data_IF_384542859344
#
_entry.id   IF_384542859344
#
_cell.length_a   1.000
_cell.length_b   1.000
_cell.length_c   1.000
_cell.angle_alpha   90.00
_cell.angle_beta   90.00
_cell.angle_gamma   90.00
#
_symmetry.space_group_name_H-M   'P 1'
#
loop_
_entity.id
_entity.type
_entity.pdbx_description
1 polymer ?
#
# COMPACT_ATOMS: atom_id res chain seq x y z
N UNK A 1 -28.07 -9.18 -9.97
CA UNK A 1 -26.76 -9.36 -9.43
C UNK A 1 -26.38 -10.67 -8.87
N UNK A 2 -25.65 -11.68 -9.43
CA UNK A 2 -25.42 -12.96 -8.43
C UNK A 2 -24.67 -12.53 -6.98
N UNK A 3 -25.11 -13.34 -6.27
CA UNK A 3 -24.13 -12.91 -4.54
C UNK A 3 -23.03 -13.94 -4.84
N UNK A 4 -21.78 -13.63 -4.38
CA UNK A 4 -20.46 -14.47 -4.71
C UNK A 4 -20.58 -15.65 -3.70
N UNK A 5 -21.49 -15.69 -2.53
CA UNK A 5 -21.94 -17.09 -1.86
C UNK A 5 -22.55 -17.69 -2.72
N UNK A 6 -23.24 -17.78 -4.06
CA UNK A 6 -23.70 -18.38 -4.64
C UNK A 6 -23.26 -18.78 -5.75
N UNK A 7 -22.34 -17.76 -6.30
CA UNK A 7 -21.29 -18.38 -6.86
C UNK A 7 -19.94 -19.66 -6.68
N UNK A 8 -19.52 -19.37 -5.38
CA UNK A 8 -18.52 -20.13 -4.52
C UNK A 8 -19.46 -21.77 -4.64
N UNK A 9 -20.54 -21.61 -4.08
CA UNK A 9 -21.40 -22.70 -3.68
C UNK A 9 -21.74 -23.35 -4.75
N UNK A 10 -22.19 -23.01 -6.53
CA UNK A 10 -21.72 -23.99 -7.58
C UNK A 10 -20.31 -24.10 -7.76
N UNK A 11 -19.47 -23.40 -7.82
CA UNK A 11 -18.09 -24.07 -7.57
C UNK A 11 -18.31 -25.41 -6.71
N UNK A 12 -18.44 -25.54 -5.69
CA UNK A 12 -17.99 -26.62 -4.77
C UNK A 12 -18.67 -27.74 -5.13
N UNK A 13 -20.08 -27.44 -5.80
CA UNK A 13 -21.03 -28.46 -6.06
C UNK A 13 -19.94 -29.23 -7.80
N UNK A 14 -19.61 -28.61 -8.52
CA UNK A 14 -18.53 -28.52 -9.76
C UNK A 14 -17.24 -29.44 -9.29
N UNK A 15 -17.13 -29.33 -8.13
CA UNK A 15 -15.43 -29.88 -7.77
C UNK A 15 -16.14 -31.19 -7.24
N UNK A 16 -17.36 -31.22 -6.53
CA UNK A 16 -17.80 -32.40 -5.92
C UNK A 16 -18.24 -33.63 -6.91
N UNK A 17 -18.47 -33.10 -7.89
CA UNK A 17 -19.43 -34.37 -9.07
C UNK A 17 -18.28 -33.95 -9.92
N UNK A 18 -17.56 -33.52 -10.29
CA UNK A 18 -16.75 -33.49 -11.46
C UNK A 18 -14.91 -33.46 -11.21
N UNK A 19 -14.77 -34.32 -10.34
CA UNK A 19 -13.27 -34.69 -9.41
C UNK A 19 -12.20 -34.05 -10.64
N UNK A 20 -12.69 -34.97 -11.68
CA UNK A 20 -11.46 -34.74 -12.92
C UNK A 20 -11.32 -33.95 -13.88
N UNK A 21 -11.96 -32.52 -13.56
CA UNK A 21 -12.25 -31.68 -14.37
C UNK A 21 -12.14 -30.40 -13.65
N UNK A 22 -12.50 -30.03 -12.20
CA UNK A 22 -12.35 -28.82 -11.56
C UNK A 22 -11.44 -29.56 -10.11
N UNK A 23 -9.74 -28.73 -10.35
CA UNK A 23 -9.08 -28.77 -9.59
C UNK A 23 -8.45 -27.27 -9.09
N UNK A 24 -9.27 -27.24 -7.36
CA UNK A 24 -9.17 -26.14 -6.58
C UNK A 24 -8.49 -26.59 -5.56
N UNK A 25 -7.47 -25.82 -5.16
CA UNK A 25 -7.12 -25.70 -3.40
C UNK A 25 -8.22 -25.66 -3.02
N UNK A 26 -7.30 -26.50 -1.36
CA UNK A 26 -8.31 -25.80 -0.38
C UNK A 26 -8.42 -24.45 0.47
N UNK A 27 -9.42 -24.16 1.39
CA UNK A 27 -9.55 -23.04 1.66
C UNK A 27 -8.02 -22.32 2.44
N UNK A 28 -7.72 -21.07 2.22
CA UNK A 28 -6.62 -20.11 2.85
C UNK A 28 -6.80 -19.86 4.10
N UNK A 29 -6.36 -19.97 4.66
CA UNK A 29 -6.65 -19.20 6.39
C UNK A 29 -6.87 -17.82 6.32
N UNK A 30 -7.94 -17.15 6.97
CA UNK A 30 -7.64 -15.50 6.73
C UNK A 30 -6.35 -14.93 7.41
N UNK A 31 -5.60 -14.77 8.19
CA UNK A 31 -4.59 -15.15 8.01
C UNK A 31 -3.58 -14.34 7.39
N UNK A 32 -3.60 -15.12 6.60
CA UNK A 32 -2.46 -15.52 5.22
C UNK A 32 -2.62 -14.24 4.17
N UNK A 33 -4.07 -14.18 3.94
CA UNK A 33 -4.84 -12.87 2.79
C UNK A 33 -4.58 -12.01 3.90
N UNK A 34 -4.97 -11.75 5.58
CA UNK A 34 -4.77 -10.40 5.94
C UNK A 34 -2.98 -9.95 5.74
N UNK A 35 -2.24 -11.07 6.05
CA UNK A 35 -1.06 -10.91 5.77
C UNK A 35 -0.33 -10.54 4.71
N UNK A 36 -1.16 -10.97 3.23
CA UNK A 36 -0.84 -10.55 2.27
C UNK A 36 -0.89 -8.93 1.90
N UNK A 37 -2.22 -8.34 2.45
CA UNK A 37 -2.95 -6.91 2.17
C UNK A 37 -1.62 -6.29 3.50
N UNK A 38 -1.44 -6.75 4.41
CA UNK A 38 -0.49 -5.75 5.23
C UNK A 38 0.52 -5.56 4.99
N UNK A 39 1.10 -6.73 4.41
CA UNK A 39 2.96 -6.86 3.95
C UNK A 39 3.17 -6.28 2.67
N UNK A 40 1.90 -5.92 1.52
CA UNK A 40 1.95 -5.58 0.40
C UNK A 40 1.36 -4.01 0.22
N UNK A 41 0.81 -3.75 1.61
CA UNK A 41 0.24 -2.30 2.09
C UNK A 41 -0.89 -2.42 0.69
N UNK A 42 -1.56 -3.83 0.51
CA UNK A 42 -2.43 -3.63 -1.00
C UNK A 42 -4.03 -4.08 -0.42
N UNK A 43 -5.13 -4.36 -1.13
CA UNK A 43 -6.61 -4.49 -0.88
C UNK A 43 -6.82 -5.40 -1.71
N UNK A 44 -7.08 -6.53 -1.80
CA UNK A 44 -8.02 -7.59 -2.40
C UNK A 44 -9.37 -7.53 -2.40
N UNK A 45 -9.71 -7.61 -3.96
CA UNK A 45 -11.16 -6.95 -4.20
C UNK A 45 -12.10 -8.35 -3.15
N UNK A 46 -13.33 -7.76 -2.41
CA UNK A 46 -14.10 -8.62 -1.64
C UNK A 46 -14.43 -9.92 -1.99
N UNK A 47 -15.09 -10.14 -3.16
CA UNK A 47 -15.35 -11.14 -3.56
C UNK A 47 -14.31 -12.38 -4.11
N UNK A 48 -12.83 -11.59 -4.46
CA UNK A 48 -11.68 -12.33 -4.40
C UNK A 48 -11.48 -12.90 -3.26
N UNK A 49 -11.54 -12.40 -2.14
CA UNK A 49 -10.92 -12.27 -0.95
C UNK A 49 -11.81 -13.62 -0.63
N UNK A 50 -13.24 -13.81 -0.71
CA UNK A 50 -14.24 -14.84 -0.07
C UNK A 50 -14.00 -15.78 -1.06
N UNK A 51 -13.11 -15.86 -2.51
CA UNK A 51 -13.01 -16.62 -2.89
C UNK A 51 -11.73 -17.67 -2.75
N UNK A 52 -10.28 -17.05 -1.89
CA UNK A 52 -9.35 -17.73 -1.85
C UNK A 52 -9.76 -18.46 -0.38
N UNK A 53 -10.70 -17.77 0.40
CA UNK A 53 -11.26 -18.29 2.21
C UNK A 53 -12.25 -19.64 1.93
N UNK A 54 -12.40 -19.63 0.51
CA UNK A 54 -12.95 -20.91 0.08
C UNK A 54 -12.60 -21.96 -0.67
N UNK A 55 -11.20 -21.92 -1.50
CA UNK A 55 -11.03 -22.22 -2.55
C UNK A 55 -9.68 -21.43 -2.90
N UNK A 56 -8.30 -22.18 -2.30
CA UNK A 56 -7.40 -21.03 -2.69
C UNK A 56 -6.48 -21.03 -4.26
N UNK A 57 -7.04 -20.91 -4.81
CA UNK A 57 -7.07 -20.87 -6.31
C UNK A 57 -6.99 -22.25 -7.32
N UNK A 58 -6.74 -22.40 -8.41
CA UNK A 58 -6.83 -23.41 -9.44
C UNK A 58 -7.86 -23.48 -10.85
N UNK A 59 -7.91 -24.39 -11.43
CA UNK A 59 -8.29 -24.34 -12.65
C UNK A 59 -8.98 -25.17 -13.01
N UNK A 60 -9.73 -24.92 -14.15
CA UNK A 60 -10.62 -26.49 -15.08
C UNK A 60 -10.26 -26.92 -16.44
N UNK A 61 -9.69 -28.33 -15.82
CA UNK A 61 -8.80 -29.32 -17.25
C UNK A 61 -10.00 -29.01 -18.21
N UNK A 62 -9.97 -28.61 -19.31
CA UNK A 62 -10.84 -29.11 -20.46
C UNK A 62 -10.98 -30.54 -20.91
N UNK A 63 -12.06 -30.47 -21.37
CA UNK A 63 -12.41 -32.41 -21.87
C UNK A 63 -11.05 -32.56 -22.77
N UNK A 64 -10.72 -31.65 -23.90
CA UNK A 64 -9.73 -32.16 -24.44
C UNK A 64 -8.14 -32.21 -24.17
N UNK A 65 -7.89 -32.18 -23.07
CA UNK A 65 -6.82 -31.82 -21.66
C UNK A 65 -7.05 -33.19 -20.63
N UNK A 66 -8.18 -33.71 -20.77
CA UNK A 66 -8.87 -35.09 -19.90
C UNK A 66 -7.47 -36.18 -20.27
N UNK A 67 -6.79 -36.54 -21.45
CA UNK A 67 -6.09 -37.39 -22.10
C UNK A 67 -4.10 -37.09 -21.49
N UNK A 68 -4.35 -35.74 -21.35
CA UNK A 68 -2.39 -35.13 -21.13
C UNK A 68 -2.79 -35.63 -19.51
N UNK A 69 -3.86 -35.34 -18.55
CA UNK A 69 -3.51 -35.75 -17.29
C UNK A 69 -3.05 -37.18 -17.00
N UNK A 70 -3.35 -38.33 -17.52
CA UNK A 70 -2.38 -39.19 -17.50
C UNK A 70 -1.23 -39.51 -17.96
N UNK A 71 -0.37 -39.08 -18.56
CA UNK A 71 1.05 -38.62 -18.93
C UNK A 71 1.92 -38.23 -17.64
N UNK A 72 3.63 -38.40 -17.79
CA UNK A 72 3.86 -37.81 -16.92
C UNK A 72 4.15 -36.59 -16.66
N UNK A 73 4.14 -35.51 -16.01
CA UNK A 73 3.80 -33.87 -16.05
C UNK A 73 2.26 -33.49 -16.56
N UNK A 74 1.46 -34.55 -16.73
CA UNK A 74 0.18 -34.53 -16.96
C UNK A 74 -0.87 -33.49 -16.80
N UNK A 75 -0.18 -32.88 -15.00
CA UNK A 75 -0.99 -32.26 -14.47
C UNK A 75 -0.45 -31.00 -14.95
N UNK A 76 0.19 -30.67 -14.67
CA UNK A 76 1.17 -29.21 -15.20
C UNK A 76 0.96 -29.01 -16.10
N UNK A 77 0.87 -29.77 -17.05
CA UNK A 77 0.59 -29.79 -18.70
C UNK A 77 -0.89 -29.11 -18.62
N UNK A 78 -1.95 -29.73 -18.00
CA UNK A 78 -3.19 -29.44 -18.44
C UNK A 78 -3.40 -28.08 -17.74
N UNK A 79 -2.80 -27.58 -16.47
CA UNK A 79 -2.85 -26.54 -15.43
C UNK A 79 -2.52 -25.60 -16.96
N UNK A 80 -0.77 -25.40 -17.62
CA UNK A 80 -0.90 -24.31 -18.30
C UNK A 80 -1.64 -23.87 -19.41
N UNK A 81 -2.07 -25.28 -20.08
CA UNK A 81 -3.38 -24.64 -20.70
C UNK A 81 -4.44 -24.56 -20.48
N UNK A 82 -4.57 -24.38 -19.24
CA UNK A 82 -5.83 -23.84 -18.26
C UNK A 82 -5.72 -22.72 -18.38
N UNK A 83 -7.04 -21.78 -17.98
CA UNK A 83 -7.21 -20.47 -17.44
C UNK A 83 -7.23 -20.86 -15.82
N UNK A 84 -6.24 -20.34 -15.20
CA UNK A 84 -5.55 -20.57 -13.91
C UNK A 84 -6.26 -19.09 -12.90
N UNK A 85 -6.69 -19.41 -11.96
CA UNK A 85 -6.95 -18.42 -10.97
C UNK A 85 -6.30 -18.70 -10.12
N UNK A 86 -5.31 -17.61 -9.46
CA UNK A 86 -4.00 -17.70 -8.57
C UNK A 86 -5.00 -18.26 -7.04
N UNK A 87 -3.96 -18.18 -6.13
CA UNK A 87 -4.23 -18.68 -4.80
C UNK A 87 -3.18 -17.80 -4.38
N UNK A 88 -2.84 -18.02 -2.91
CA UNK A 88 -1.86 -17.03 -2.11
C UNK A 88 -0.40 -17.03 -2.69
N UNK A 89 -0.26 -17.93 -3.05
CA UNK A 89 1.02 -18.48 -3.27
C UNK A 89 1.37 -17.85 -4.52
N UNK A 90 0.75 -17.90 -5.70
CA UNK A 90 1.29 -17.98 -6.68
C UNK A 90 0.78 -15.79 -7.00
N UNK A 91 0.35 -15.48 -6.61
CA UNK A 91 -0.17 -13.82 -5.84
C UNK A 91 1.40 -13.32 -5.76
N UNK A 92 1.68 -14.23 -4.38
CA UNK A 92 3.11 -13.75 -3.98
C UNK A 92 4.35 -13.59 -4.56
N UNK A 93 4.03 -14.76 -5.51
CA UNK A 93 5.33 -15.04 -6.37
C UNK A 93 5.52 -13.91 -7.57
N UNK A 94 4.26 -13.93 -8.22
CA UNK A 94 4.07 -12.97 -9.55
C UNK A 94 4.29 -11.74 -8.73
N UNK A 95 3.61 -11.06 -7.17
CA UNK A 95 3.40 -9.45 -7.07
C UNK A 95 4.59 -9.17 -7.14
N UNK A 96 5.35 -9.87 -6.33
CA UNK A 96 7.22 -9.42 -5.65
C UNK A 96 7.85 -9.34 -6.86
N UNK A 97 7.62 -10.36 -8.02
CA UNK A 97 8.58 -9.81 -9.42
C UNK A 97 8.06 -9.04 -10.14
N UNK A 98 6.49 -8.38 -10.28
CA UNK A 98 6.12 -7.18 -10.80
C UNK A 98 5.91 -6.11 -10.56
N UNK A 99 6.31 -6.07 -8.58
CA UNK A 99 6.97 -4.41 -8.45
C UNK A 99 7.84 -4.39 -8.38
N UNK A 100 8.98 -5.43 -8.12
CA UNK A 100 10.38 -5.26 -7.92
C UNK A 100 11.09 -4.67 -9.29
N UNK A 101 10.21 -4.79 -10.43
CA UNK A 101 10.77 -4.71 -11.67
C UNK A 101 9.91 -3.44 -11.83
N UNK A 102 8.67 -2.61 -11.27
CA UNK A 102 7.63 -1.49 -11.72
C UNK A 102 7.28 -1.90 -12.68
N UNK A 103 7.18 -3.48 -13.18
CA UNK A 103 6.24 -3.84 -14.23
C UNK A 103 4.88 -2.92 -14.81
N UNK A 104 5.13 -2.11 -16.04
CA UNK A 104 4.48 -1.38 -16.76
C UNK A 104 3.53 -0.38 -15.82
N UNK A 105 4.58 0.58 -15.14
CA UNK A 105 4.54 1.83 -14.40
C UNK A 105 5.59 2.49 -14.77
N UNK A 106 5.80 3.85 -14.80
CA UNK A 106 6.77 4.62 -14.84
C UNK A 106 8.19 3.96 -14.10
N UNK A 107 9.58 4.36 -14.65
CA UNK A 107 10.56 3.76 -13.97
C UNK A 107 10.60 4.53 -12.85
N UNK A 108 10.81 5.72 -12.31
CA UNK A 108 11.03 6.33 -11.44
C UNK A 108 9.49 6.64 -10.68
N UNK A 109 8.77 5.29 -10.45
CA UNK A 109 7.18 5.08 -9.36
C UNK A 109 7.92 4.96 -8.43
N UNK A 110 6.96 5.40 -7.11
CA UNK A 110 7.11 5.91 -6.10
C UNK A 110 5.93 5.58 -5.49
N UNK A 111 6.00 4.58 -3.76
CA UNK A 111 4.73 4.09 -2.89
C UNK A 111 4.43 3.09 -3.68
N UNK A 112 2.95 2.48 -3.46
CA UNK A 112 2.71 0.90 -3.70
C UNK A 112 2.70 0.54 -4.99
N UNK A 113 2.85 -0.61 -5.47
CA UNK A 113 2.74 -1.12 -6.86
C UNK A 113 1.29 -1.59 -6.97
N UNK A 114 0.31 -1.27 -7.66
CA UNK A 114 -1.08 -0.78 -7.93
C UNK A 114 -1.96 -2.14 -8.50
N UNK A 115 -0.70 -2.71 -9.17
CA UNK A 115 -1.17 -4.11 -10.32
C UNK A 115 -1.22 -5.75 -9.44
N UNK A 116 -2.38 -6.07 -9.07
CA UNK A 116 -2.25 -7.92 -8.38
C UNK A 116 -2.88 -8.18 -9.41
N UNK A 117 -1.60 -9.32 -9.77
CA UNK A 117 -1.84 -10.42 -10.61
C UNK A 117 -2.59 -11.67 -9.75
N UNK A 118 -4.07 -11.85 -10.56
CA UNK A 118 -5.13 -12.68 -9.71
C UNK A 118 -4.93 -13.84 -10.62
N UNK A 119 -4.53 -14.36 -12.27
CA UNK A 119 -4.61 -15.38 -12.58
C UNK A 119 -3.62 -15.49 -14.12
N UNK A 120 -3.94 -16.66 -14.79
CA UNK A 120 -3.10 -16.73 -16.63
C UNK A 120 -4.42 -17.02 -17.05
N UNK A 121 -4.48 -16.56 -18.36
CA UNK A 121 -5.21 -17.05 -19.66
C UNK A 121 -4.46 -18.48 -20.22
N UNK A 122 -5.20 -19.46 -20.98
CA UNK A 122 -4.79 -20.71 -21.53
C UNK A 122 -3.45 -20.29 -22.50
N UNK A 123 -3.33 -18.60 -22.73
CA UNK A 123 -1.92 -18.12 -23.51
C UNK A 123 -1.12 -17.96 -22.82
N UNK A 124 -1.33 -17.65 -21.72
CA UNK A 124 -0.24 -16.96 -20.06
C UNK A 124 -0.42 -15.82 -20.80
N UNK A 125 -1.01 -15.15 -20.44
CA UNK A 125 -1.66 -13.76 -20.46
C UNK A 125 -1.98 -13.60 -18.92
N UNK A 126 -1.29 -12.47 -18.67
CA UNK A 126 -1.70 -12.36 -16.69
C UNK A 126 -3.18 -11.42 -16.95
N UNK A 127 -3.84 -11.73 -16.32
CA UNK A 127 -5.25 -11.36 -14.92
C UNK A 127 -4.90 -10.68 -14.34
N UNK A 128 -5.76 -9.38 -14.33
CA UNK A 128 -5.12 -8.50 -13.03
C UNK A 128 -6.00 -7.83 -12.81
N UNK A 129 -6.10 -6.99 -11.22
CA UNK A 129 -6.47 -6.23 -10.02
C UNK A 129 -6.06 -4.87 -10.48
N UNK A 130 -6.51 -3.89 -10.22
CA UNK A 130 -5.86 -2.65 -9.48
C UNK A 130 -6.17 -1.82 -8.64
N UNK A 131 -5.56 -1.61 -8.22
CA UNK A 131 -5.85 -0.49 -6.30
C UNK A 131 -5.17 0.69 -6.80
N UNK A 132 -6.36 1.73 -6.46
CA UNK A 132 -7.15 1.10 -5.30
C UNK A 132 -8.68 0.50 -5.72
N UNK A 133 -8.81 0.12 -4.55
CA UNK A 133 -10.26 -0.60 -5.10
C UNK A 133 -11.73 0.39 -5.17
N UNK A 134 -12.26 0.36 -6.14
CA UNK A 134 -14.11 1.00 -6.26
C UNK A 134 -14.45 1.33 -4.80
N UNK A 135 -15.39 2.13 -5.32
CA UNK A 135 -16.56 2.36 -3.80
C UNK A 135 -17.20 1.03 -3.64
N UNK A 136 -17.41 0.18 -3.45
CA UNK A 136 -17.99 -1.54 -3.51
C UNK A 136 -16.77 -2.34 -3.54
N UNK A 137 -15.60 -2.01 -2.75
CA UNK A 137 -14.51 -2.61 -2.65
C UNK A 137 -14.37 -3.88 -3.70
N UNK A 138 -14.01 -3.52 -4.44
CA UNK A 138 -13.77 -4.21 -6.13
C UNK A 138 -12.94 -3.50 -6.86
N UNK A 139 -12.81 -4.54 -8.10
CA UNK A 139 -12.18 -4.34 -8.74
C UNK A 139 -12.35 -4.70 -10.26
N UNK A 140 -12.42 -4.02 -11.44
CA UNK A 140 -12.59 -4.97 -12.50
C UNK A 140 -11.31 -6.07 -12.72
N UNK A 141 -11.87 -6.92 -13.65
CA UNK A 141 -10.61 -8.04 -14.23
C UNK A 141 -10.66 -7.37 -15.35
N UNK A 142 -9.01 -6.81 -15.87
CA UNK A 142 -8.36 -6.72 -16.65
C UNK A 142 -7.33 -7.84 -17.53
N UNK A 143 -7.43 -8.07 -19.38
CA UNK A 143 -6.41 -8.41 -19.72
C UNK A 143 -4.85 -7.78 -19.66
N UNK A 144 -4.12 -8.57 -19.25
CA UNK A 144 -3.02 -7.63 -19.22
C UNK A 144 -1.73 -8.58 -19.68
N UNK A 145 -1.44 -7.88 -21.09
CA UNK A 145 -1.29 -8.73 -22.44
C UNK A 145 0.84 -8.02 -22.39
N UNK A 146 1.63 -8.68 -22.08
CA UNK A 146 2.64 -8.73 -22.07
C UNK A 146 3.40 -7.37 -22.75
N UNK A 147 3.34 -7.57 -23.99
CA UNK A 147 3.69 -6.08 -25.22
C UNK A 147 2.81 -4.81 -24.22
N UNK A 148 2.05 -4.84 -24.78
CA UNK A 148 1.00 -3.57 -24.64
C UNK A 148 1.09 -3.03 -23.18
N UNK A 149 1.03 -1.40 -23.54
CA UNK A 149 0.63 -0.84 -22.27
C UNK A 149 -0.86 -0.52 -21.59
N UNK A 150 -0.76 -0.45 -20.35
CA UNK A 150 -1.68 -0.01 -19.71
C UNK A 150 -3.28 0.51 -19.62
N UNK A 151 -2.68 1.09 -21.36
CA UNK A 151 -4.03 1.93 -22.04
C UNK A 151 -4.86 0.77 -23.16
N UNK A 152 -3.87 0.02 -22.97
CA UNK A 152 -4.50 -0.81 -24.56
C UNK A 152 -5.33 -2.42 -23.02
N UNK A 153 -4.82 -2.78 -21.97
CA UNK A 153 -5.24 -3.46 -21.20
C UNK A 153 -6.71 -3.24 -20.75
N UNK A 154 -7.99 -3.90 -21.79
CA UNK A 154 -9.07 -3.76 -21.60
C UNK A 154 -9.93 -4.89 -20.05
N UNK A 155 -11.10 -4.45 -19.93
CA UNK A 155 -12.16 -4.97 -18.83
C UNK A 155 -12.93 -6.33 -19.11
N UNK A 156 -12.22 -7.51 -18.81
CA UNK A 156 -12.93 -8.98 -19.10
C UNK A 156 -14.21 -9.16 -18.50
N UNK A 157 -14.35 -8.27 -17.10
CA UNK A 157 -15.70 -8.93 -16.13
C UNK A 157 -15.70 -7.06 -15.67
N UNK A 158 -16.67 -6.52 -14.71
CA UNK A 158 -16.56 -5.50 -13.64
C UNK A 158 -16.50 -5.78 -12.62
N UNK A 159 -16.62 -7.15 -12.17
CA UNK A 159 -15.92 -7.76 -11.20
C UNK A 159 -15.08 -9.15 -10.86
N UNK A 160 -14.74 -9.27 -9.80
CA UNK A 160 -14.39 -11.31 -9.49
C UNK A 160 -15.73 -11.95 -9.82
N UNK A 161 -16.48 -11.58 -9.28
CA UNK A 161 -18.39 -12.05 -9.18
C UNK A 161 -18.33 -12.60 -10.24
N UNK A 162 -18.85 -11.83 -11.33
CA UNK A 162 -18.93 -11.91 -12.57
C UNK A 162 -18.45 -12.66 -13.04
N UNK A 163 -16.99 -12.69 -13.10
CA UNK A 163 -15.75 -13.37 -13.39
C UNK A 163 -15.58 -14.80 -13.75
N UNK A 164 -16.00 -15.20 -12.31
CA UNK A 164 -16.33 -16.33 -11.57
C UNK A 164 -17.17 -17.54 -12.04
N UNK A 165 -18.62 -16.28 -11.79
CA UNK A 165 -19.49 -16.85 -12.27
C UNK A 165 -19.57 -17.00 -14.06
N UNK A 166 -19.32 -16.75 -14.98
CA UNK A 166 -18.82 -17.07 -16.13
C UNK A 166 -17.62 -18.01 -16.56
N UNK A 167 -17.12 -18.49 -16.00
CA UNK A 167 -15.66 -19.36 -15.87
C UNK A 167 -16.13 -20.47 -15.59
N UNK A 168 -17.04 -20.89 -14.25
CA UNK A 168 -17.87 -21.99 -13.90
C UNK A 168 -19.14 -22.15 -14.65
N UNK A 169 -19.69 -21.15 -15.49
CA UNK A 169 -20.91 -21.34 -16.55
C UNK A 169 -20.08 -22.00 -17.86
N UNK A 170 -18.59 -21.93 -18.39
CA UNK A 170 -18.56 -22.25 -19.61
C UNK A 170 -17.25 -23.46 -19.10
N UNK A 171 -17.20 -24.18 -18.11
CA UNK A 171 -16.17 -24.53 -17.64
C UNK A 171 -14.58 -24.73 -17.96
N UNK A 172 -14.42 -23.31 -17.50
CA UNK A 172 -12.95 -22.42 -18.15
C UNK A 172 -12.58 -22.32 -19.23
N UNK A 173 -13.25 -22.11 -20.30
CA UNK A 173 -13.29 -22.02 -21.73
C UNK A 173 -14.02 -21.33 -22.00
N UNK A 174 -13.52 -19.75 -20.84
CA UNK A 174 -14.14 -18.16 -20.86
C UNK A 174 -12.84 -17.86 -22.63
N UNK A 175 -13.72 -16.65 -22.90
CA UNK A 175 -13.38 -15.81 -23.49
C UNK A 175 -12.66 -14.58 -22.94
N UNK A 176 -11.13 -14.31 -22.94
CA UNK A 176 -10.84 -13.01 -22.56
C UNK A 176 -10.58 -11.47 -22.87
N UNK A 177 -11.07 -11.60 -24.52
CA UNK A 177 -11.06 -10.67 -25.30
C UNK A 177 -11.56 -9.87 -24.43
N UNK A 178 -11.34 -8.39 -24.23
CA UNK A 178 -11.54 -7.10 -22.97
C UNK A 178 -13.28 -7.15 -24.07
N UNK A 179 -13.78 -6.68 -22.99
CA UNK A 179 -15.70 -5.76 -23.42
C UNK A 179 -14.90 -4.70 -24.50
N UNK A 180 -16.08 -4.21 -25.06
CA UNK A 180 -16.52 -2.80 -26.19
C UNK A 180 -16.27 -2.31 -25.05
N UNK A 181 -15.59 -1.99 -23.48
CA UNK A 181 -15.67 -0.62 -22.61
C UNK A 181 -14.78 0.10 -23.46
N UNK A 182 -14.76 1.33 -23.64
CA UNK A 182 -13.88 2.27 -23.66
C UNK A 182 -13.27 2.81 -22.25
N UNK A 183 -13.06 2.45 -21.32
CA UNK A 183 -12.36 2.15 -20.05
C UNK A 183 -11.28 1.23 -20.23
N UNK A 184 -10.04 1.07 -19.57
CA UNK A 184 -8.99 0.21 -19.46
C UNK A 184 -8.17 0.69 -18.14
N UNK A 185 -6.62 -0.66 -18.22
CA UNK A 185 -6.68 -0.19 -16.60
C UNK A 185 -5.42 0.84 -16.49
N UNK A 186 -5.54 1.78 -17.43
CA UNK A 186 -4.60 3.19 -17.36
C UNK A 186 -5.67 4.39 -16.19
N UNK A 187 -7.40 3.77 -16.77
CA UNK A 187 -7.65 4.74 -16.27
C UNK A 187 -8.78 4.57 -14.59
N UNK A 188 -7.46 3.37 -14.07
CA UNK A 188 -8.25 3.16 -12.81
C UNK A 188 -6.87 3.10 -12.02
N UNK A 189 -5.50 3.56 -12.83
CA UNK A 189 -4.14 3.67 -11.79
C UNK A 189 -4.28 4.69 -11.14
N UNK A 190 -3.68 4.29 -9.83
CA UNK A 190 -3.07 5.68 -9.15
C UNK A 190 -2.37 6.53 -9.52
N UNK A 191 -2.03 7.89 -9.16
CA UNK A 191 -0.98 8.67 -9.06
C UNK A 191 0.60 8.04 -8.72
N UNK A 192 1.86 8.46 -9.07
CA UNK A 192 2.94 7.80 -8.70
C UNK A 192 2.95 8.96 -7.05
N UNK A 193 3.58 7.93 -6.39
CA UNK A 193 3.77 8.49 -4.66
C UNK A 193 2.45 8.38 -4.11
N UNK A 194 1.08 7.25 -4.32
CA UNK A 194 0.13 6.92 -3.79
C UNK A 194 0.74 6.53 -2.65
N UNK A 195 0.45 6.28 -2.06
CA UNK A 195 0.85 5.34 -0.42
C UNK A 195 -0.97 4.37 -0.24
N UNK A 196 -1.08 3.15 0.61
CA UNK A 196 -2.18 2.32 0.44
C UNK A 196 -3.15 3.25 1.54
N UNK A 197 -4.37 2.70 1.43
CA UNK A 197 -5.59 2.68 2.20
C UNK A 197 -4.99 2.93 3.81
N UNK A 198 -4.26 2.26 4.38
CA UNK A 198 -4.07 1.73 5.88
C UNK A 198 -2.75 2.35 6.04
N UNK A 199 -1.55 2.77 5.97
CA UNK A 199 -0.68 3.82 6.00
C UNK A 199 -1.08 5.18 6.00
N UNK A 200 -1.65 5.80 5.19
CA UNK A 200 -2.58 7.00 4.98
C UNK A 200 -3.72 7.12 5.32
N UNK A 201 -4.41 6.41 6.38
CA UNK A 201 -5.67 6.27 6.66
C UNK A 201 -6.12 7.43 7.85
N UNK A 202 -6.76 8.47 7.54
CA UNK A 202 -7.33 8.86 8.31
C UNK A 202 -7.65 8.91 9.74
N UNK A 203 -7.82 7.53 9.74
CA UNK A 203 -8.30 6.58 10.79
C UNK A 203 -7.25 6.21 11.66
N UNK A 204 -6.38 7.15 12.62
CA UNK A 204 -5.43 6.66 13.49
C UNK A 204 -5.78 5.05 13.67
N UNK A 205 -6.35 4.96 14.18
CA UNK A 205 -7.06 3.14 15.25
C UNK A 205 -6.56 2.00 13.80
N UNK A 206 -6.62 2.68 12.74
CA UNK A 206 -6.71 1.60 11.34
C UNK A 206 -4.99 1.35 11.24
N UNK A 207 -4.06 2.82 10.91
CA UNK A 207 -2.87 3.06 10.87
C UNK A 207 -2.21 2.34 12.24
N UNK A 208 -2.75 2.28 13.33
CA UNK A 208 -2.36 1.59 14.80
C UNK A 208 -2.23 -0.12 14.35
N UNK A 209 -3.48 -0.55 13.95
CA UNK A 209 -3.91 -2.08 13.52
C UNK A 209 -2.81 -2.30 12.92
N UNK A 210 -2.46 -1.46 11.83
CA UNK A 210 -1.84 -1.68 10.38
C UNK A 210 -0.52 -1.83 11.70
N UNK A 211 0.38 -0.96 12.18
CA UNK A 211 1.39 -1.06 12.32
C UNK A 211 2.09 -2.38 13.59
N UNK A 212 0.62 -2.37 14.49
CA UNK A 212 0.82 -4.02 15.31
C UNK A 212 0.97 -5.42 14.51
N UNK A 213 0.07 -5.31 13.45
CA UNK A 213 0.28 -6.38 12.09
C UNK A 213 1.59 -6.42 11.75
N UNK A 214 2.13 -5.30 11.45
CA UNK A 214 3.38 -5.39 11.35
C UNK A 214 5.14 -6.37 11.57
N UNK A 215 4.31 -5.06 13.16
CA UNK A 215 5.22 -5.86 13.90
C UNK A 215 5.27 -7.41 14.45
N UNK A 216 3.99 -8.15 14.60
CA UNK A 216 3.48 -9.34 14.50
C UNK A 216 4.06 -10.30 13.47
N UNK A 217 4.39 -9.54 12.02
CA UNK A 217 4.97 -10.01 11.10
C UNK A 217 6.09 -10.00 10.84
N UNK A 218 6.61 -9.16 11.09
CA UNK A 218 8.37 -8.78 11.29
C UNK A 218 8.81 -8.36 12.28
N UNK A 219 8.77 -8.94 13.38
CA UNK A 219 9.21 -9.04 14.41
C UNK A 219 10.70 -7.83 14.83
N UNK A 220 11.91 -8.01 14.24
CA UNK A 220 12.86 -7.85 14.23
C UNK A 220 13.13 -6.31 13.68
N UNK A 221 12.07 -5.67 12.81
CA UNK A 221 12.21 -4.80 12.25
C UNK A 221 11.39 -3.43 13.02
N UNK A 222 12.58 -2.91 13.79
CA UNK A 222 12.18 -1.98 14.83
C UNK A 222 11.19 -0.22 13.92
N UNK A 223 11.89 -0.75 12.55
CA UNK A 223 10.98 0.62 12.12
C UNK A 223 9.34 0.80 12.42
N UNK A 224 8.70 -0.40 12.66
CA UNK A 224 7.27 -0.19 12.44
C UNK A 224 7.00 -0.25 13.91
N UNK A 225 8.02 -0.16 14.80
CA UNK A 225 7.86 0.20 16.28
C UNK A 225 7.75 1.78 16.45
N UNK A 226 8.84 2.19 15.88
CA UNK A 226 9.01 3.65 15.59
C UNK A 226 7.46 4.04 14.91
N UNK A 227 7.54 3.87 13.56
CA UNK A 227 5.78 4.62 13.33
C UNK A 227 3.84 3.89 14.32
N UNK A 228 4.38 2.86 14.86
CA UNK A 228 3.31 2.54 15.83
C UNK A 228 3.53 3.92 17.16
N UNK A 229 4.89 4.03 17.21
CA UNK A 229 5.39 5.43 18.33
C UNK A 229 4.33 6.29 17.87
N UNK A 230 5.35 6.75 16.85
CA UNK A 230 4.63 7.75 16.47
C UNK A 230 2.71 8.00 16.11
N UNK A 231 2.06 7.19 15.65
CA UNK A 231 0.75 6.72 15.88
C UNK A 231 0.28 7.13 17.46
N UNK A 232 1.12 6.42 18.20
CA UNK A 232 0.15 6.59 19.26
C UNK A 232 0.69 7.44 20.01
N UNK A 233 1.44 8.83 19.69
CA UNK A 233 1.49 9.86 19.73
C UNK A 233 0.67 10.67 19.48
N UNK A 234 0.48 10.72 18.18
CA UNK A 234 -0.98 11.16 17.70
C UNK A 234 -2.41 11.08 17.84
N UNK A 235 -2.24 9.84 18.76
CA UNK A 235 -3.50 9.61 19.53
C UNK A 235 -3.73 10.27 20.65
N UNK A 236 -2.53 10.67 21.23
CA UNK A 236 -2.32 11.12 22.84
C UNK A 236 -2.02 10.42 23.93
N UNK A 237 -1.49 8.72 23.27
CA UNK A 237 -1.29 7.67 24.09
C UNK A 237 0.31 7.96 24.42
N UNK A 238 1.07 9.62 25.58
CA UNK A 238 2.12 9.64 24.92
C UNK A 238 2.99 8.60 25.83
N UNK A 239 2.56 8.08 26.95
CA UNK A 239 3.44 6.62 27.99
C UNK A 239 3.77 5.44 26.68
N UNK A 240 2.57 5.29 26.33
CA UNK A 240 2.76 3.91 24.84
C UNK A 240 3.92 4.51 23.94
N UNK A 241 3.84 5.50 23.48
CA UNK A 241 4.70 6.35 22.42
C UNK A 241 6.00 6.08 23.10
N UNK A 242 6.12 6.86 23.90
CA UNK A 242 7.77 6.94 24.86
C UNK A 242 8.20 5.44 24.86
N UNK A 243 7.37 4.25 25.14
CA UNK A 243 7.68 3.20 25.67
C UNK A 243 8.35 2.45 24.20
N UNK A 244 7.36 2.40 22.77
CA UNK A 244 7.73 1.68 21.62
C UNK A 244 8.65 2.91 21.30
N UNK A 245 8.77 4.10 21.43
CA UNK A 245 10.11 4.62 20.55
C UNK A 245 11.65 4.35 21.32
N UNK A 246 11.68 4.07 22.49
CA UNK A 246 12.59 3.37 23.20
C UNK A 246 12.94 2.14 22.75
N UNK A 247 11.44 1.55 23.16
CA UNK A 247 12.30 -0.06 22.18
C UNK A 247 12.79 0.02 20.83
N UNK A 248 12.34 0.54 20.27
CA UNK A 248 12.75 0.47 18.63
C UNK A 248 13.85 1.00 18.25
N UNK A 249 14.41 2.35 19.44
CA UNK A 249 15.95 2.64 19.10
C UNK A 249 16.85 1.77 19.46
N UNK A 250 16.69 0.89 20.86
CA UNK A 250 17.58 0.16 20.74
C UNK A 250 17.37 -1.50 20.36
N UNK A 251 16.51 -2.14 19.32
CA UNK A 251 16.54 -2.03 17.90
C UNK A 251 17.90 -2.14 17.30
N UNK A 252 18.45 -2.87 16.76
CA UNK A 252 19.72 -2.55 15.73
C UNK A 252 19.37 -2.76 14.17
N UNK A 253 18.35 -2.07 14.53
CA UNK A 253 17.10 -1.70 12.69
C UNK A 253 17.79 -0.04 12.44
N UNK A 254 18.04 -0.09 11.31
CA UNK A 254 18.35 1.41 10.89
C UNK A 254 16.87 1.93 10.62
N UNK A 255 17.00 3.04 11.64
CA UNK A 255 15.18 3.46 11.85
C UNK A 255 15.57 5.06 11.68
N UNK A 256 15.30 5.59 10.17
CA UNK A 256 15.61 6.79 9.13
C UNK A 256 14.77 7.90 10.31
N UNK A 257 13.39 7.76 11.02
CA UNK A 257 13.03 8.53 11.81
C UNK A 257 12.57 8.76 13.26
N UNK A 258 13.39 7.81 13.61
CA UNK A 258 13.30 7.32 15.58
C UNK A 258 13.64 7.84 16.23
N UNK A 259 14.73 8.57 16.32
CA UNK A 259 15.51 10.02 16.99
C UNK A 259 14.30 11.27 17.00
N UNK A 260 13.82 11.42 15.50
CA UNK A 260 12.64 12.57 15.40
C UNK A 260 11.25 12.11 15.98
N UNK A 261 10.96 11.40 16.21
CA UNK A 261 9.82 10.87 16.58
C UNK A 261 10.17 10.67 18.09
N UNK A 262 11.32 10.55 18.85
CA UNK A 262 11.52 10.83 20.25
C UNK A 262 11.53 12.30 20.61
N UNK A 263 11.91 12.74 19.64
CA UNK A 263 11.38 14.50 20.44
C UNK A 263 10.64 14.97 20.22
N UNK A 264 9.48 14.53 18.95
CA UNK A 264 8.61 14.63 18.93
C UNK A 264 7.48 14.23 20.12
N UNK A 265 8.02 13.15 20.91
CA UNK A 265 7.18 12.55 22.13
C UNK A 265 7.34 13.67 23.00
N UNK A 266 8.41 14.10 23.43
CA UNK A 266 9.45 14.64 25.11
C UNK A 266 8.73 15.74 24.31
N UNK A 267 9.20 16.56 23.38
CA UNK A 267 8.07 17.68 23.15
C UNK A 267 6.42 17.72 23.41
N UNK A 268 5.50 16.84 22.83
CA UNK A 268 4.59 16.74 23.37
C UNK A 268 4.74 16.39 25.00
N UNK A 269 5.10 15.69 25.29
CA UNK A 269 5.68 15.84 27.47
C UNK A 269 5.77 16.87 27.93
N UNK A 270 6.17 17.57 27.08
CA UNK A 270 6.54 19.25 27.85
C UNK A 270 8.18 19.20 28.62
N UNK A 271 8.49 18.75 27.50
CA UNK A 271 9.96 18.31 27.79
C UNK A 271 11.26 18.74 27.02
N UNK A 272 11.14 19.79 26.86
CA UNK A 272 12.05 20.75 25.39
C UNK A 272 12.95 20.83 25.39
N UNK A 273 13.86 20.25 26.85
CA UNK A 273 15.60 20.46 26.14
C UNK A 273 15.84 19.09 25.86
N UNK A 274 15.27 17.88 26.51
CA UNK A 274 15.41 16.54 25.87
C UNK A 274 14.86 16.21 24.79
N UNK A 275 13.71 16.46 23.97
CA UNK A 275 13.37 16.82 22.63
C UNK A 275 14.48 17.82 21.99
N UNK A 276 14.79 18.60 22.14
CA UNK A 276 16.15 19.03 21.54
C UNK A 276 17.18 18.38 21.64
N UNK A 277 17.48 17.34 22.57
CA UNK A 277 18.93 16.42 22.22
C UNK A 277 18.28 15.49 20.96
N UNK A 278 17.03 15.19 21.04
CA UNK A 278 17.16 14.41 20.31
C UNK A 278 17.24 14.47 18.61
N UNK A 279 16.64 15.73 18.47
CA UNK A 279 16.21 16.45 17.18
C UNK A 279 17.97 16.49 16.95
N UNK A 280 18.64 17.04 17.71
CA UNK A 280 19.81 17.24 17.09
C UNK A 280 20.64 15.99 16.96
N UNK A 281 20.27 14.63 17.90
CA UNK A 281 21.02 13.47 17.32
C UNK A 281 20.30 12.86 15.78
N UNK A 282 19.30 13.22 15.48
CA UNK A 282 18.58 13.17 14.05
C UNK A 282 19.10 14.04 12.73
N UNK A 283 19.41 15.10 13.52
CA UNK A 283 20.32 16.20 12.43
C UNK A 283 21.60 16.06 12.00
N UNK A 284 22.21 15.16 13.68
CA UNK A 284 23.71 14.71 13.05
C UNK A 284 23.76 13.83 12.42
N UNK A 285 22.89 12.56 12.18
CA UNK A 285 22.92 11.47 11.80
C UNK A 285 22.21 12.04 10.51
N UNK A 286 22.26 12.70 9.83
CA UNK A 286 20.98 13.25 8.16
C UNK A 286 21.57 14.79 8.17
N UNK A 287 22.90 14.95 7.99
CA UNK A 287 23.28 16.36 8.28
C UNK A 287 22.72 17.33 7.09
N UNK A 288 22.44 16.24 5.97
CA UNK A 288 22.19 17.21 4.46
C UNK A 288 20.26 17.48 4.60
N UNK A 289 19.68 16.96 5.70
CA UNK A 289 18.36 16.59 5.78
C UNK A 289 17.64 18.02 6.41
N UNK A 290 17.34 18.98 5.11
CA UNK A 290 16.35 20.56 5.71
C UNK A 290 15.25 19.97 6.79
N UNK A 291 14.65 19.04 6.50
CA UNK A 291 13.16 18.24 7.08
C UNK A 291 13.71 18.27 8.90
N UNK A 292 14.76 18.33 9.48
CA UNK A 292 15.26 17.88 10.56
C UNK A 292 15.70 18.98 11.05
N UNK A 293 16.20 19.98 10.46
CA UNK A 293 16.35 21.43 10.83
C UNK A 293 14.93 22.52 11.05
N UNK A 294 14.38 21.94 9.97
CA UNK A 294 12.69 22.26 9.90
C UNK A 294 12.33 22.42 11.27
N UNK A 295 11.99 20.91 11.39
CA UNK A 295 11.73 20.42 12.55
C UNK A 295 12.27 20.92 14.43
N UNK A 296 13.51 20.82 14.22
CA UNK A 296 13.94 21.65 15.13
C UNK A 296 13.45 23.02 15.06
N UNK A 297 13.38 24.01 14.36
CA UNK A 297 13.04 25.61 14.42
C UNK A 297 11.34 25.63 14.12
N UNK A 298 11.05 24.20 14.05
CA UNK A 298 9.04 24.24 14.92
C UNK A 298 9.58 24.05 16.17
N UNK A 299 10.54 23.14 16.79
CA UNK A 299 10.55 23.21 18.16
C UNK A 299 10.60 24.48 19.03
N UNK A 300 11.81 24.72 18.94
CA UNK A 300 12.03 25.97 18.92
C UNK A 300 11.08 27.40 19.42
N UNK A 301 10.24 27.24 18.25
CA UNK A 301 9.23 28.16 18.06
C UNK A 301 7.79 27.74 19.12
N UNK A 302 8.12 26.56 19.29
CA UNK A 302 6.77 26.12 20.18
C UNK A 302 7.39 26.36 21.89
N UNK A 303 9.08 26.12 21.88
CA UNK A 303 9.46 26.78 23.20
C UNK A 303 9.90 28.00 23.54
N UNK A 304 9.33 28.94 22.73
CA UNK A 304 9.66 30.35 22.77
C UNK A 304 11.20 30.63 22.41
N UNK A 305 11.78 29.62 21.62
CA UNK A 305 13.42 30.40 21.66
C UNK A 305 13.38 30.90 20.29
N UNK A 306 13.03 32.24 19.57
CA UNK A 306 12.48 32.81 18.04
C UNK A 306 13.78 33.01 18.40
N UNK A 307 14.81 33.71 18.85
CA UNK A 307 16.03 33.61 17.93
C UNK A 307 16.88 32.76 17.10
N UNK A 308 16.81 31.49 17.94
CA UNK A 308 16.99 29.89 17.38
C UNK A 308 16.53 30.08 16.18
N UNK A 309 15.21 29.53 16.28
CA UNK A 309 14.44 29.10 15.70
C UNK A 309 14.33 29.92 13.90
N UNK A 310 14.58 31.82 14.38
CA UNK A 310 14.35 32.55 13.10
C UNK A 310 15.80 32.14 12.09
N UNK A 311 16.76 32.04 13.23
CA UNK A 311 18.51 31.81 12.42
C UNK A 311 17.73 30.84 11.50
N UNK A 312 17.23 29.39 12.36
CA UNK A 312 17.37 28.32 11.75
C UNK A 312 17.04 28.53 9.70
N UNK A 313 16.07 28.79 10.22
CA UNK A 313 14.10 29.15 9.26
C UNK A 313 15.11 30.16 7.94
N UNK A 314 15.42 31.19 8.42
CA UNK A 314 16.65 31.91 7.20
C UNK A 314 17.59 31.24 6.77
N UNK A 315 18.44 30.10 7.18
CA UNK A 315 19.42 29.34 6.76
C UNK A 315 18.87 28.39 5.78
N UNK A 316 17.31 28.11 6.13
CA UNK A 316 16.77 27.08 5.19
C UNK A 316 16.34 27.33 3.88
N UNK A 317 16.04 28.85 4.15
CA UNK A 317 15.14 29.83 2.89
C UNK A 317 16.45 30.02 1.98
N UNK A 318 17.47 30.66 2.85
CA UNK A 318 19.04 30.63 1.79
C UNK A 318 19.08 29.42 0.81
N UNK A 319 18.71 28.39 1.27
CA UNK A 319 19.33 27.24 0.71
C UNK A 319 18.17 26.88 -0.29
N UNK A 320 16.74 26.71 0.17
CA UNK A 320 15.76 26.63 -1.08
C UNK A 320 14.84 27.82 -0.61
N UNK A 321 14.89 28.69 -1.58
CA UNK A 321 13.86 30.20 -1.33
C UNK A 321 12.61 29.64 -1.74
N UNK A 322 12.17 28.57 -3.02
CA UNK A 322 11.07 28.05 -3.22
C UNK A 322 10.50 27.31 -1.87
N UNK A 323 10.52 26.64 -0.82
CA UNK A 323 10.04 26.19 0.15
C UNK A 323 8.88 26.30 0.92
N UNK A 324 7.92 26.46 0.32
CA UNK A 324 6.43 27.63 0.67
C UNK A 324 6.31 27.25 2.75
N UNK A 325 6.26 25.56 3.18
CA UNK A 325 5.84 25.63 4.15
C UNK A 325 7.10 26.04 5.22
N UNK A 326 8.83 26.45 4.62
CA UNK A 326 9.36 27.09 5.36
C UNK A 326 9.00 28.29 6.13
N UNK A 327 8.52 28.75 4.95
CA UNK A 327 7.87 30.12 5.03
C UNK A 327 6.79 30.27 6.14
N UNK A 328 5.56 29.59 5.87
CA UNK A 328 4.28 29.36 6.78
C UNK A 328 5.03 29.08 8.68
N UNK A 329 6.19 27.88 8.49
CA UNK A 329 6.58 28.23 9.91
C UNK A 329 7.11 29.16 10.19
N UNK A 330 8.01 30.39 9.78
CA UNK A 330 8.58 31.33 9.80
C UNK A 330 7.48 32.65 10.20
N UNK A 331 6.43 32.13 9.36
CA UNK A 331 5.21 32.78 9.55
C UNK A 331 3.88 32.78 10.61
N UNK A 332 4.39 31.55 11.12
CA UNK A 332 3.43 31.32 12.30
C UNK A 332 4.78 31.37 13.49
N UNK A 333 5.73 31.59 13.73
CA UNK A 333 6.68 31.93 14.57
C UNK A 333 6.40 33.69 15.05
N UNK A 334 6.66 34.37 13.64
CA UNK A 334 6.36 35.59 13.86
C UNK A 334 5.13 36.42 14.39
N UNK A 335 3.77 35.17 14.01
CA UNK A 335 2.54 35.40 14.69
C UNK A 335 2.94 35.19 16.57
N UNK A 336 3.53 34.28 17.06
CA UNK A 336 3.78 33.64 18.29
C UNK A 336 4.83 35.17 19.60
N UNK A 337 5.55 35.38 17.74
CA UNK A 337 5.67 37.24 18.90
C UNK A 337 5.16 38.27 18.22
N UNK A 338 4.22 38.23 18.19
CA UNK A 338 3.08 39.36 17.66
C UNK A 338 3.83 40.09 17.02
N UNK A 339 4.42 39.34 15.53
CA UNK A 339 5.05 40.66 14.86
C UNK A 339 4.30 40.37 13.56
N UNK A 340 3.39 40.68 13.68
CA UNK A 340 1.70 40.35 12.76
C UNK A 340 2.16 41.29 11.10
N UNK A 341 3.08 42.29 10.55
CA UNK A 341 3.31 42.70 9.76
C UNK A 341 4.19 41.44 8.55
N UNK A 342 5.31 40.89 9.65
CA UNK A 342 6.59 39.63 9.12
C UNK A 342 5.60 38.36 8.76
N UNK A 343 4.96 38.15 9.97
CA UNK A 343 3.93 36.53 10.15
C UNK A 343 2.77 36.83 8.83
N UNK A 344 2.38 38.41 8.42
CA UNK A 344 1.42 38.14 7.08
C UNK A 344 2.46 38.29 6.01
N UNK A 345 3.58 38.85 5.59
CA UNK A 345 4.39 38.76 4.69
C UNK A 345 4.89 37.65 4.50
N UNK A 346 5.17 36.44 5.29
CA UNK A 346 5.38 34.78 4.90
C UNK A 346 4.40 34.69 4.63
N UNK A 347 3.32 34.27 5.18
CA UNK A 347 2.18 33.28 5.17
C UNK A 347 1.37 33.98 3.44
N UNK A 348 1.70 34.90 3.41
CA UNK A 348 1.27 35.47 1.56
C UNK A 348 2.24 34.64 0.58
N UNK A 349 3.65 34.45 1.30
CA UNK A 349 4.72 34.47 0.55
C UNK A 349 4.42 31.88 0.53
N UNK A 350 4.61 32.04 1.42
CA UNK A 350 3.73 30.32 1.67
C UNK A 350 2.71 30.22 0.81
N UNK A 351 1.55 30.75 0.49
CA UNK A 351 0.13 30.70 -0.07
C UNK A 351 0.31 30.95 -1.70
N UNK A 352 1.59 31.92 -1.94
CA UNK A 352 2.25 32.17 -3.71
C UNK A 352 2.94 31.15 -4.31
N UNK A 353 3.38 30.14 -3.12
CA UNK A 353 4.38 29.34 -3.73
C UNK A 353 3.52 28.12 -3.91
N UNK A 354 2.89 27.11 -2.51
CA UNK A 354 1.67 26.22 -2.46
C UNK A 354 0.42 26.84 -2.34
N UNK A 355 -0.39 27.11 -3.40
CA UNK A 355 -1.47 27.13 -3.59
C UNK A 355 -2.47 26.69 -2.57
N UNK A 356 -3.05 26.57 -1.29
CA UNK A 356 -3.62 25.27 -0.49
C UNK A 356 -5.22 26.05 -0.56
#
# INVERSE_FOLDING_TARGET
MKIIIEVLNALSDKISNKQNQYYFDNPVKEEVVEFLEYKYNIELPKSYKSFLLKHNGGFVCRKSLEKVLSQPNGFETARWNSLEIFGTREIIQHYEKLRDQNWKLDWDWKGVYPIIPMGLTDANELLVFINPLDSEDESPVFDAFHEDPTNDWGIISENFTEFLSTFISVDGAMSTIASNSLKTARDFLPECGWKSTHEDSNDLNEVKLYFEKMIEYFPDEGKYIAELANTNRLMGDLETALKNIDLALKMNSYIYFGEYYKSMILADLEQPEAALEYINLAISKHENSSFFKLKRAELNTRSCSFEAAEKELNEIIEVNPEDAYTYYLRGKMYLKKEQFQQALDDLLRSDKLEPG
#
